data_IF_782135007183
#
_entry.id   IF_782135007183
#
_cell.length_a   1.000
_cell.length_b   1.000
_cell.length_c   1.000
_cell.angle_alpha   90.00
_cell.angle_beta   90.00
_cell.angle_gamma   90.00
#
_symmetry.space_group_name_H-M   'P 1'
#
loop_
_entity.id
_entity.type
_entity.pdbx_description
1 polymer ?
#
# COMPACT_ATOMS: atom_id res chain seq x y z
N UNK A 1 -60.41 -31.04 -56.36
CA UNK A 1 -60.42 -30.20 -55.16
C UNK A 1 -59.44 -28.77 -55.31
N UNK A 2 -59.69 -27.85 -55.15
CA UNK A 2 -58.86 -26.34 -55.61
C UNK A 2 -58.64 -26.46 -54.21
N UNK A 3 -56.85 -25.92 -53.73
CA UNK A 3 -56.64 -24.84 -52.65
C UNK A 3 -56.91 -23.70 -52.78
N UNK A 4 -57.94 -23.35 -51.65
CA UNK A 4 -58.07 -21.94 -51.49
C UNK A 4 -56.83 -20.83 -51.04
N UNK A 5 -56.45 -20.03 -51.91
CA UNK A 5 -55.55 -19.27 -51.48
C UNK A 5 -55.67 -18.31 -50.93
N UNK A 6 -55.89 -18.25 -49.73
CA UNK A 6 -56.17 -16.91 -48.66
C UNK A 6 -55.25 -15.79 -48.62
N UNK A 7 -55.18 -15.12 -49.87
CA UNK A 7 -54.54 -13.96 -50.36
C UNK A 7 -54.24 -13.04 -48.93
N UNK A 8 -53.44 -12.38 -47.75
CA UNK A 8 -53.59 -11.71 -46.88
C UNK A 8 -53.74 -10.41 -46.80
N UNK A 9 -55.19 -10.02 -46.82
CA UNK A 9 -55.96 -8.75 -47.02
C UNK A 9 -54.74 -7.76 -46.73
N UNK A 10 -54.73 -6.57 -47.32
CA UNK A 10 -53.32 -5.40 -47.14
C UNK A 10 -53.51 -5.00 -45.71
N UNK A 11 -54.66 -4.68 -45.07
CA UNK A 11 -54.62 -4.20 -43.64
C UNK A 11 -53.99 -5.30 -43.19
N UNK A 12 -54.48 -6.36 -42.75
CA UNK A 12 -53.61 -7.42 -41.86
C UNK A 12 -52.23 -7.27 -41.81
N UNK A 13 -51.81 -7.05 -43.15
CA UNK A 13 -49.99 -6.70 -43.43
C UNK A 13 -49.69 -5.43 -42.88
N UNK A 14 -50.24 -4.03 -42.82
CA UNK A 14 -50.17 -2.78 -42.38
C UNK A 14 -50.02 -3.13 -41.05
N UNK A 15 -50.86 -3.95 -40.01
CA UNK A 15 -51.31 -3.97 -39.15
C UNK A 15 -49.94 -4.65 -38.48
N UNK A 16 -49.60 -6.01 -38.57
CA UNK A 16 -48.53 -6.91 -38.45
C UNK A 16 -46.84 -5.95 -38.49
N UNK A 17 -46.76 -5.02 -39.61
CA UNK A 17 -45.84 -3.92 -39.65
C UNK A 17 -45.62 -3.03 -38.88
N UNK A 18 -46.82 -2.12 -38.21
CA UNK A 18 -46.96 -1.36 -37.56
C UNK A 18 -46.71 -2.18 -35.91
N UNK A 19 -46.92 -3.16 -35.50
CA UNK A 19 -46.94 -3.86 -34.29
C UNK A 19 -45.58 -4.46 -34.12
N UNK A 20 -44.75 -4.91 -35.44
CA UNK A 20 -43.63 -4.58 -35.68
C UNK A 20 -42.33 -3.58 -35.10
N UNK A 21 -43.06 -2.52 -36.35
CA UNK A 21 -42.45 -0.92 -35.69
C UNK A 21 -42.39 -0.92 -34.14
N UNK A 22 -43.07 -0.90 -33.65
CA UNK A 22 -43.27 -0.39 -31.97
C UNK A 22 -42.64 -1.52 -31.25
N UNK A 23 -42.93 -2.78 -31.29
CA UNK A 23 -41.67 -3.50 -30.66
C UNK A 23 -40.44 -3.25 -30.58
N UNK A 24 -39.77 -3.03 -32.22
CA UNK A 24 -38.58 -2.55 -32.56
C UNK A 24 -37.92 -1.88 -31.64
N UNK A 25 -39.10 -0.60 -32.15
CA UNK A 25 -38.80 0.38 -31.16
C UNK A 25 -38.65 1.08 -29.76
N UNK A 26 -39.51 0.07 -28.96
CA UNK A 26 -39.57 -0.96 -27.40
C UNK A 26 -38.32 -1.36 -27.61
N UNK A 27 -38.05 -2.14 -27.84
CA UNK A 27 -36.27 -2.52 -28.03
C UNK A 27 -35.11 -2.12 -28.37
N UNK A 28 -35.41 -1.19 -28.88
CA UNK A 28 -34.38 0.05 -29.15
C UNK A 28 -34.32 0.80 -28.07
N UNK A 29 -35.40 1.38 -27.20
CA UNK A 29 -35.65 2.11 -26.42
C UNK A 29 -35.29 1.38 -24.50
N UNK A 30 -35.68 0.55 -25.41
CA UNK A 30 -34.98 -0.54 -23.92
C UNK A 30 -33.65 -0.90 -23.76
N UNK A 31 -32.88 -1.02 -24.85
CA UNK A 31 -31.55 -1.17 -25.19
C UNK A 31 -30.70 -0.01 -25.06
N UNK A 32 -31.27 1.30 -25.47
CA UNK A 32 -30.82 2.67 -24.79
C UNK A 32 -30.87 2.97 -23.43
N UNK A 33 -31.93 2.42 -23.05
CA UNK A 33 -31.99 2.79 -21.59
C UNK A 33 -30.77 1.57 -20.36
N UNK A 34 -30.65 0.64 -20.85
CA UNK A 34 -30.00 -0.26 -20.18
C UNK A 34 -28.51 0.31 -20.78
N UNK A 35 -28.08 0.55 -21.94
CA UNK A 35 -26.06 1.50 -22.45
C UNK A 35 -26.11 2.81 -21.60
N UNK A 36 -27.70 3.33 -21.59
CA UNK A 36 -27.16 4.67 -20.91
C UNK A 36 -27.00 4.54 -19.24
N UNK A 37 -27.85 3.40 -18.62
CA UNK A 37 -27.48 2.57 -17.32
C UNK A 37 -25.87 2.56 -16.80
N UNK A 38 -25.70 1.48 -17.72
CA UNK A 38 -24.10 0.89 -17.52
C UNK A 38 -23.29 2.15 -18.11
N UNK A 39 -23.17 2.94 -18.77
CA UNK A 39 -22.31 4.29 -18.78
C UNK A 39 -22.24 5.01 -18.01
N UNK A 40 -23.34 4.81 -17.30
CA UNK A 40 -23.69 5.69 -15.86
C UNK A 40 -22.51 5.36 -14.78
N UNK A 41 -22.96 3.82 -14.86
CA UNK A 41 -22.28 3.04 -13.15
C UNK A 41 -20.70 3.36 -14.08
N UNK A 42 -20.66 3.13 -15.32
CA UNK A 42 -18.97 3.38 -15.37
C UNK A 42 -18.57 4.63 -14.94
N UNK A 43 -19.41 5.70 -15.54
CA UNK A 43 -18.71 6.98 -14.99
C UNK A 43 -18.59 7.38 -13.77
N UNK A 44 -19.29 6.36 -13.00
CA UNK A 44 -18.62 6.50 -10.81
C UNK A 44 -17.29 5.80 -10.97
N UNK A 45 -17.36 4.68 -11.40
CA UNK A 45 -15.90 3.76 -11.35
C UNK A 45 -14.35 4.21 -11.33
N UNK A 46 -13.64 3.69 -10.69
CA UNK A 46 -12.38 4.01 -11.26
C UNK A 46 -11.94 2.26 -11.73
N UNK A 47 -10.58 2.89 -12.13
CA UNK A 47 -10.37 1.51 -12.41
C UNK A 47 -8.21 1.56 -12.96
N UNK A 48 -7.48 0.55 -12.78
CA UNK A 48 -6.28 0.72 -13.24
C UNK A 48 -5.90 0.40 -14.46
N UNK A 49 -4.76 0.75 -14.49
CA UNK A 49 -4.49 0.72 -16.01
C UNK A 49 -2.71 0.88 -16.25
N UNK A 50 -2.21 -0.15 -17.04
CA UNK A 50 -0.36 -0.39 -17.35
C UNK A 50 0.13 -0.20 -18.35
N UNK A 51 0.48 1.46 -18.15
CA UNK A 51 0.78 2.00 -19.14
C UNK A 51 2.12 2.28 -19.38
N UNK A 52 3.35 1.69 -20.39
CA UNK A 52 4.46 2.26 -20.62
C UNK A 52 5.43 1.54 -18.97
N UNK A 53 5.21 0.24 -18.33
CA UNK A 53 5.71 0.32 -16.75
C UNK A 53 4.92 1.00 -16.07
N UNK A 54 3.95 1.62 -15.79
CA UNK A 54 3.49 2.84 -15.06
C UNK A 54 1.86 2.26 -14.76
N UNK A 55 1.45 1.92 -13.24
CA UNK A 55 0.53 2.08 -13.52
C UNK A 55 -0.69 3.17 -12.95
N UNK A 56 -1.48 3.90 -13.70
CA UNK A 56 -2.16 4.98 -14.31
C UNK A 56 -3.45 4.44 -13.70
N UNK A 57 -3.56 5.60 -12.86
CA UNK A 57 -5.45 5.75 -12.33
C UNK A 57 -6.40 6.40 -13.87
N UNK A 58 -7.13 5.36 -13.98
CA UNK A 58 -8.12 5.42 -15.19
C UNK A 58 -9.64 5.82 -14.29
N UNK A 59 -10.45 7.29 -14.31
CA UNK A 59 -11.71 7.46 -13.96
C UNK A 59 -12.59 6.85 -15.50
N UNK A 60 -13.63 5.80 -15.31
CA UNK A 60 -14.53 6.06 -16.35
C UNK A 60 -15.41 7.07 -16.47
N UNK A 61 -15.79 7.11 -18.33
CA UNK A 61 -16.75 7.92 -18.61
C UNK A 61 -17.80 7.83 -19.68
N UNK A 62 -18.88 8.72 -19.46
CA UNK A 62 -19.94 8.52 -20.39
C UNK A 62 -19.09 7.80 -21.89
N UNK A 63 -20.23 7.17 -22.28
CA UNK A 63 -19.82 7.03 -23.93
C UNK A 63 -20.37 7.62 -24.48
N UNK A 64 -19.24 8.27 -25.80
CA UNK A 64 -18.56 7.20 -26.48
C UNK A 64 -16.96 6.40 -25.85
N UNK A 65 -16.50 7.70 -24.76
CA UNK A 65 -15.03 7.74 -24.12
C UNK A 65 -14.44 6.95 -23.30
N UNK A 66 -15.39 5.95 -22.96
CA UNK A 66 -15.46 4.80 -22.04
C UNK A 66 -14.24 4.95 -20.67
N UNK A 67 -13.10 5.33 -20.62
CA UNK A 67 -12.64 5.94 -19.71
C UNK A 67 -11.07 7.16 -19.98
N UNK A 68 -10.38 7.61 -18.92
CA UNK A 68 -9.23 8.30 -19.10
C UNK A 68 -8.32 8.50 -18.08
N UNK A 69 -7.46 8.82 -18.12
CA UNK A 69 -6.51 8.93 -16.86
C UNK A 69 -7.20 9.94 -15.98
N UNK A 70 -7.23 9.58 -14.84
CA UNK A 70 -7.84 10.33 -13.42
C UNK A 70 -7.27 11.70 -13.51
N UNK A 71 -6.72 13.00 -14.03
CA UNK A 71 -6.47 14.03 -13.53
C UNK A 71 -7.46 15.26 -12.49
N UNK A 72 -6.98 15.06 -11.14
CA UNK A 72 -7.99 16.12 -10.56
C UNK A 72 -7.37 17.65 -10.71
N UNK A 73 -8.14 18.67 -10.55
CA UNK A 73 -7.72 19.86 -10.59
C UNK A 73 -7.02 20.59 -9.68
N UNK A 74 -7.17 19.49 -8.18
CA UNK A 74 -6.33 19.96 -7.39
C UNK A 74 -4.81 19.28 -7.52
N UNK A 75 -3.96 19.88 -6.82
CA UNK A 75 -2.52 19.59 -7.58
C UNK A 75 -1.65 18.93 -6.34
N UNK A 76 -3.10 18.99 -5.19
CA UNK A 76 -2.47 17.74 -3.85
C UNK A 76 -2.92 16.23 -4.35
N UNK A 77 -4.54 16.24 -4.62
CA UNK A 77 -4.90 15.10 -5.41
C UNK A 77 -4.30 14.39 -6.66
N UNK A 78 -3.67 15.66 -7.41
CA UNK A 78 -2.82 15.25 -8.78
C UNK A 78 -1.88 14.50 -8.67
N UNK A 79 -1.05 15.21 -7.57
CA UNK A 79 0.35 14.33 -7.01
C UNK A 79 -0.22 13.34 -7.03
N UNK A 80 -1.27 12.46 -5.77
CA UNK A 80 -1.63 11.30 -5.35
C UNK A 80 -2.23 9.99 -6.14
N UNK A 81 -2.61 10.74 -7.44
CA UNK A 81 -3.31 9.22 -8.52
C UNK A 81 -2.27 9.54 -9.56
N UNK A 82 -0.89 10.44 -9.34
CA UNK A 82 0.30 10.42 -10.47
C UNK A 82 0.46 8.68 -11.03
N UNK A 83 1.33 8.71 -12.13
CA UNK A 83 1.69 7.59 -12.33
C UNK A 83 2.63 6.76 -11.68
N UNK A 84 2.45 5.44 -11.58
CA UNK A 84 3.45 4.83 -10.39
C UNK A 84 4.14 3.73 -10.88
N UNK A 85 5.64 4.06 -11.05
CA UNK A 85 6.61 2.71 -11.96
C UNK A 85 6.03 1.39 -11.12
N UNK A 86 5.69 0.78 -11.77
CA UNK A 86 5.71 -1.14 -11.51
C UNK A 86 6.91 -1.67 -10.74
N UNK A 87 7.97 -1.11 -11.67
CA UNK A 87 8.56 -1.88 -11.42
C UNK A 87 9.33 -3.37 -11.46
N UNK A 88 8.28 -4.18 -12.14
CA UNK A 88 8.14 -5.72 -12.58
C UNK A 88 7.44 -6.27 -10.50
N UNK A 89 6.88 -5.44 -10.32
CA UNK A 89 5.81 -6.11 -8.94
C UNK A 89 4.67 -6.74 -9.74
N UNK A 90 4.15 -7.35 -9.65
CA UNK A 90 2.77 -7.96 -10.19
C UNK A 90 1.81 -6.71 -9.34
N UNK A 91 1.20 -6.29 -10.84
CA UNK A 91 -0.18 -5.87 -10.08
C UNK A 91 -1.49 -5.84 -10.33
N UNK A 92 -1.57 -7.36 -11.47
CA UNK A 92 -2.96 -7.86 -12.20
C UNK A 92 -3.99 -7.84 -11.68
N UNK A 93 -3.56 -8.37 -10.08
CA UNK A 93 -4.94 -8.21 -9.22
C UNK A 93 -5.90 -6.94 -9.24
N UNK A 94 -5.10 -5.45 -8.86
CA UNK A 94 -5.26 -4.24 -9.19
C UNK A 94 -6.04 -3.79 -10.58
N UNK A 95 -5.25 -4.61 -12.00
CA UNK A 95 -5.86 -3.84 -13.10
C UNK A 95 -7.47 -4.77 -13.28
N UNK A 96 -7.81 -5.66 -12.74
CA UNK A 96 -9.15 -6.45 -12.44
C UNK A 96 -9.92 -5.87 -11.61
N UNK A 97 -9.59 -5.35 -11.10
CA UNK A 97 -10.38 -4.40 -9.82
C UNK A 97 -11.15 -3.51 -10.83
N UNK A 98 -12.34 -2.93 -10.05
CA UNK A 98 -12.90 -1.90 -9.92
C UNK A 98 -13.60 -1.00 -8.98
N UNK A 99 -13.12 -0.04 -8.36
CA UNK A 99 -13.48 0.55 -7.11
C UNK A 99 -14.71 1.92 -7.43
N UNK A 100 -15.30 1.68 -6.59
CA UNK A 100 -16.51 2.60 -7.09
C UNK A 100 -16.53 3.82 -6.17
N UNK A 101 -15.77 3.58 -5.22
CA UNK A 101 -15.43 5.06 -4.07
C UNK A 101 -13.81 4.79 -4.29
N UNK A 102 -13.33 6.61 -4.06
CA UNK A 102 -12.34 6.35 -3.71
C UNK A 102 -11.69 6.16 -3.10
N UNK A 103 -11.97 6.16 -1.86
CA UNK A 103 -11.22 5.09 -0.56
C UNK A 103 -11.56 3.87 -0.48
N UNK A 104 -12.04 3.42 -1.62
CA UNK A 104 -11.44 2.12 -1.50
C UNK A 104 -10.35 1.85 -2.39
N UNK A 105 -9.69 2.24 -3.76
CA UNK A 105 -8.62 2.49 -4.63
C UNK A 105 -7.53 3.41 -3.63
N UNK A 106 -7.82 4.50 -2.64
CA UNK A 106 -6.56 4.65 -1.97
C UNK A 106 -6.09 3.75 -0.94
N UNK A 107 -7.19 2.54 -0.84
CA UNK A 107 -6.56 1.33 0.03
C UNK A 107 -5.67 0.18 -0.56
N UNK A 108 -6.14 0.33 -1.96
CA UNK A 108 -5.77 -0.59 -2.75
C UNK A 108 -3.98 0.38 -3.40
N UNK A 109 -3.74 1.26 -3.31
CA UNK A 109 -2.76 1.77 -3.80
C UNK A 109 -2.12 2.05 -2.73
N UNK A 110 -2.34 2.38 -1.52
CA UNK A 110 -1.68 2.02 -0.26
C UNK A 110 -0.13 0.47 -0.44
N UNK A 111 -0.66 -0.43 -0.80
CA UNK A 111 0.25 -1.25 -0.44
C UNK A 111 1.38 -0.94 -2.07
N UNK A 112 0.93 -1.02 -2.86
CA UNK A 112 2.14 -0.28 -3.69
C UNK A 112 2.88 0.37 -3.70
N UNK A 113 2.64 1.92 -2.99
CA UNK A 113 3.05 2.77 -2.57
C UNK A 113 4.10 2.27 -1.11
N UNK A 114 3.54 1.98 -0.45
CA UNK A 114 4.44 1.13 0.94
C UNK A 114 5.56 0.23 0.22
N UNK A 115 5.85 -0.82 -0.92
CA UNK A 115 6.53 -1.77 -1.55
C UNK A 115 6.97 -1.35 -2.14
N UNK A 116 6.83 0.40 -2.84
CA UNK A 116 7.75 1.06 -3.21
C UNK A 116 8.79 1.84 -2.29
N UNK A 117 8.20 2.52 -1.14
CA UNK A 117 8.82 3.53 -0.50
C UNK A 117 10.22 2.43 0.86
N UNK A 118 9.48 1.81 1.45
CA UNK A 118 9.72 0.81 2.11
C UNK A 118 11.60 0.67 2.11
N UNK A 119 11.74 -0.03 1.06
CA UNK A 119 13.35 -0.41 0.73
C UNK A 119 13.96 0.91 0.55
N UNK A 120 13.60 2.00 -0.08
CA UNK A 120 14.16 2.89 -0.14
C UNK A 120 14.15 4.02 0.92
N UNK A 121 13.48 4.34 2.03
CA UNK A 121 13.36 4.80 2.73
C UNK A 121 15.03 4.24 4.33
N UNK A 122 14.90 3.12 3.68
CA UNK A 122 16.03 2.07 5.03
C UNK A 122 17.25 2.21 3.65
N UNK A 123 17.44 3.07 2.39
CA UNK A 123 18.88 3.33 2.19
C UNK A 123 19.61 4.49 2.42
N UNK A 124 21.07 4.14 2.34
CA UNK A 124 22.08 5.36 2.61
C UNK A 124 22.37 6.10 1.54
N UNK A 125 22.07 5.74 0.76
CA UNK A 125 22.09 6.54 -0.96
C UNK A 125 20.72 7.49 -1.14
N UNK A 126 20.99 8.78 -0.50
CA UNK A 126 20.73 10.12 -0.85
C UNK A 126 19.52 10.05 -2.04
N UNK A 127 20.46 9.67 -3.14
CA UNK A 127 19.56 9.83 -4.30
C UNK A 127 17.94 8.62 -4.37
N UNK A 128 18.25 7.75 -3.69
CA UNK A 128 17.30 6.37 -3.26
C UNK A 128 16.40 7.10 -2.56
N UNK A 129 16.56 7.30 -1.49
CA UNK A 129 16.05 8.34 -0.13
C UNK A 129 15.15 9.17 -0.30
N UNK A 130 15.63 10.03 -1.12
CA UNK A 130 14.37 11.17 -2.31
C UNK A 130 13.52 10.27 -2.63
N UNK A 131 13.43 9.42 -3.46
CA UNK A 131 12.52 8.79 -3.95
C UNK A 131 11.73 7.52 -3.27
N UNK A 132 12.32 7.46 -2.04
CA UNK A 132 11.31 6.45 -0.78
C UNK A 132 10.36 7.55 -0.10
N UNK A 133 11.09 8.59 -0.07
CA UNK A 133 10.19 10.22 0.64
C UNK A 133 9.59 10.68 -0.57
N UNK A 134 9.73 10.62 -1.64
CA UNK A 134 8.36 11.15 -2.56
C UNK A 134 7.42 10.01 -2.37
N UNK A 135 7.36 8.74 -2.73
CA UNK A 135 6.42 7.82 -2.44
C UNK A 135 5.61 7.71 -1.09
N UNK A 136 6.35 8.14 0.01
CA UNK A 136 6.09 7.93 1.42
C UNK A 136 5.03 9.32 1.55
N UNK A 137 5.34 10.63 0.66
CA UNK A 137 4.89 12.13 1.38
C UNK A 137 3.38 11.60 0.43
N UNK A 138 3.55 10.78 -1.05
CA UNK A 138 2.21 10.52 -1.69
C UNK A 138 1.44 9.71 -1.47
N UNK A 139 1.69 8.72 -0.23
CA UNK A 139 0.57 7.76 0.81
C UNK A 139 0.43 8.69 1.87
N UNK A 140 0.89 9.70 2.31
CA UNK A 140 0.28 10.53 3.62
C UNK A 140 -0.66 11.56 2.56
N UNK A 141 -1.03 11.39 1.23
CA UNK A 141 -2.14 12.24 0.24
C UNK A 141 -3.48 11.28 0.13
N UNK A 142 -3.14 10.08 0.56
CA UNK A 142 -4.37 9.31 0.80
C UNK A 142 -5.14 9.49 1.72
N UNK A 143 -6.72 9.84 1.47
CA UNK A 143 -7.48 10.00 2.28
C UNK A 143 -8.65 8.83 3.23
N UNK A 144 -8.10 7.87 2.18
CA UNK A 144 -9.40 6.95 2.86
C UNK A 144 -8.61 5.24 3.56
N UNK A 145 -7.46 5.46 3.98
CA UNK A 145 -6.84 4.69 4.27
C UNK A 145 -7.53 4.18 5.46
N UNK A 146 -7.07 2.86 5.83
CA UNK A 146 -7.51 2.23 7.08
C UNK A 146 -6.62 2.40 8.10
N UNK A 147 -7.12 2.05 9.79
CA UNK A 147 -5.85 2.52 10.63
C UNK A 147 -4.95 1.72 10.87
N UNK A 148 -5.21 0.74 10.26
CA UNK A 148 -3.81 -0.27 10.36
C UNK A 148 -2.49 0.35 9.16
N UNK A 149 -3.39 0.53 8.10
CA UNK A 149 -2.63 1.24 6.95
C UNK A 149 -1.87 2.96 7.32
N UNK A 150 -2.67 3.65 8.33
CA UNK A 150 -2.33 4.88 9.17
C UNK A 150 -1.03 4.46 10.10
N UNK A 151 -1.35 3.36 11.14
CA UNK A 151 0.14 2.91 11.83
C UNK A 151 0.81 2.34 10.66
N UNK A 152 1.23 1.84 9.78
CA UNK A 152 2.11 1.31 8.57
C UNK A 152 2.80 2.74 8.50
N UNK A 153 2.27 3.79 8.14
CA UNK A 153 2.81 4.80 7.41
C UNK A 153 3.41 5.45 8.49
N UNK A 154 2.59 5.73 9.67
CA UNK A 154 3.32 6.63 11.06
C UNK A 154 4.89 5.72 11.27
N UNK A 155 4.80 4.09 11.21
CA UNK A 155 5.97 3.81 11.92
C UNK A 155 7.01 4.22 10.64
N UNK A 156 6.76 3.86 9.34
CA UNK A 156 8.08 4.33 7.83
C UNK A 156 8.15 5.94 8.16
N UNK A 157 7.47 7.00 8.94
CA UNK A 157 7.86 8.55 9.15
C UNK A 157 8.78 8.19 10.49
N UNK A 158 8.17 7.67 11.51
CA UNK A 158 9.39 7.61 12.14
C UNK A 158 10.56 6.32 11.92
N UNK A 159 10.96 5.84 11.44
CA UNK A 159 12.14 5.38 10.69
C UNK A 159 13.12 5.77 10.31
N UNK A 160 12.22 6.89 9.20
CA UNK A 160 12.49 8.31 8.64
C UNK A 160 13.32 9.24 9.36
N UNK A 161 12.23 9.62 10.41
CA UNK A 161 12.92 10.63 11.44
C UNK A 161 14.05 10.12 12.15
N UNK A 162 14.56 8.85 12.57
CA UNK A 162 15.60 8.75 12.96
C UNK A 162 16.71 8.33 12.12
N UNK A 163 17.10 7.73 10.89
CA UNK A 163 17.72 7.97 10.19
C UNK A 163 18.29 9.31 9.46
N UNK A 164 17.25 10.53 9.59
CA UNK A 164 17.54 11.74 8.90
C UNK A 164 18.23 12.45 10.73
N UNK A 165 17.62 12.05 11.93
CA UNK A 165 18.48 12.48 12.60
C UNK A 165 19.89 11.39 13.21
N UNK A 166 19.64 10.47 12.77
CA UNK A 166 21.27 9.93 13.10
C UNK A 166 22.42 10.10 12.01
N UNK A 167 22.05 10.34 10.59
CA UNK A 167 23.11 11.42 9.92
C UNK A 167 23.51 12.68 9.86
N UNK A 168 22.30 13.68 10.93
CA UNK A 168 22.38 14.83 11.24
C UNK A 168 23.17 15.40 12.45
N UNK A 169 23.45 13.93 13.20
CA UNK A 169 24.36 14.19 14.59
C UNK A 169 25.31 13.50 13.93
N UNK A 170 25.71 12.42 12.67
CA UNK A 170 26.87 12.10 12.23
C UNK A 170 27.31 13.16 11.42
N UNK A 171 26.76 14.44 10.64
CA UNK A 171 27.52 15.25 10.34
C UNK A 171 27.74 16.50 11.19
N UNK A 172 26.84 16.51 12.18
CA UNK A 172 27.26 17.73 13.49
C UNK A 172 28.34 16.70 13.78
N UNK A 173 28.83 15.59 14.02
CA UNK A 173 30.31 15.05 14.88
C UNK A 173 31.17 15.72 13.83
N UNK A 174 30.97 15.77 12.85
CA UNK A 174 32.46 16.08 11.74
C UNK A 174 32.62 17.40 11.39
N UNK A 175 31.54 18.41 11.55
CA UNK A 175 32.05 19.73 11.66
C UNK A 175 32.39 19.89 12.98
N UNK A 176 32.23 19.53 13.70
CA UNK A 176 32.55 19.74 15.33
C UNK A 176 34.04 18.94 15.57
N UNK A 177 34.47 18.50 15.02
CA UNK A 177 35.67 17.75 14.94
C UNK A 177 36.63 18.69 13.43
N UNK A 178 35.67 19.25 12.59
CA UNK A 178 36.65 20.35 12.02
C UNK A 178 37.19 21.48 12.69
N UNK A 179 35.71 22.06 13.58
CA UNK A 179 36.08 23.31 14.06
C UNK A 179 36.89 23.53 15.46
N UNK A 180 36.94 21.82 16.07
CA UNK A 180 38.01 21.63 16.44
C UNK A 180 39.72 21.97 15.95
N UNK A 181 39.75 21.35 14.89
CA UNK A 181 41.08 21.20 14.38
C UNK A 181 41.27 23.28 13.81
N UNK A 182 40.28 23.40 13.22
CA UNK A 182 40.98 24.77 12.79
C UNK A 182 40.43 26.00 14.17
N UNK A 183 40.31 25.58 15.48
CA UNK A 183 40.58 26.21 16.63
C UNK A 183 42.15 25.96 17.25
N UNK A 184 42.18 24.41 16.66
CA UNK A 184 43.76 24.35 17.64
C UNK A 184 44.46 24.72 16.52
N UNK A 185 44.61 25.72 15.29
CA UNK A 185 45.65 25.92 14.08
C UNK A 185 45.53 27.50 14.78
N UNK A 186 44.35 28.27 14.98
CA UNK A 186 44.01 29.40 15.51
C UNK A 186 44.69 29.65 16.38
N UNK A 187 44.92 28.59 17.67
CA UNK A 187 45.29 28.50 19.42
C UNK A 187 46.83 28.80 19.24
N UNK A 188 47.65 28.15 17.91
CA UNK A 188 49.13 27.88 17.51
C UNK A 188 49.57 29.01 17.36
N UNK A 189 48.63 29.65 15.91
CA UNK A 189 49.08 30.60 15.58
C UNK A 189 48.80 31.82 16.52
N UNK A 190 49.83 32.99 15.97
CA UNK A 190 50.39 33.96 17.14
C UNK A 190 49.55 34.95 16.86
N UNK A 191 48.30 35.17 17.05
CA UNK A 191 47.76 36.30 16.72
C UNK A 191 46.83 36.81 17.60
N UNK A 192 45.83 37.73 17.51
CA UNK A 192 44.65 38.50 17.79
C UNK A 192 43.49 37.62 18.42
N UNK A 193 43.18 36.31 18.33
CA UNK A 193 42.28 35.17 18.24
C UNK A 193 42.97 34.10 19.14
N UNK A 194 44.27 34.33 19.24
CA UNK A 194 45.07 33.16 20.17
C UNK A 194 44.21 32.79 21.52
N UNK A 195 43.86 33.86 22.33
CA UNK A 195 43.11 33.97 23.53
C UNK A 195 42.11 33.06 23.35
N UNK A 196 40.98 33.83 22.35
CA UNK A 196 39.38 33.25 22.54
C UNK A 196 39.62 31.99 22.03
N UNK A 197 40.74 31.49 20.99
CA UNK A 197 40.19 29.96 20.89
C UNK A 197 40.81 28.87 21.80
N UNK A 198 41.88 29.31 22.28
CA UNK A 198 41.94 28.39 23.99
C UNK A 198 41.02 28.45 24.60
N UNK A 199 40.37 29.95 25.09
CA UNK A 199 39.06 29.36 25.73
C UNK A 199 37.85 29.15 25.14
N UNK A 200 37.49 28.69 23.67
CA UNK A 200 36.52 28.16 23.04
C UNK A 200 36.92 26.46 23.10
N UNK A 201 38.61 26.30 23.04
CA UNK A 201 38.66 24.87 23.01
C UNK A 201 38.40 24.46 24.68
N UNK A 202 38.66 24.92 26.03
CA UNK A 202 39.10 24.29 26.79
C UNK A 202 37.35 24.45 27.58
N UNK A 203 36.79 24.76 26.90
CA UNK A 203 35.06 25.02 27.14
C UNK A 203 34.24 24.17 26.44
N UNK A 204 34.43 23.88 25.01
CA UNK A 204 33.87 23.16 23.82
C UNK A 204 34.67 21.47 23.81
N UNK A 205 35.62 21.38 24.14
CA UNK A 205 36.67 20.30 23.60
C UNK A 205 36.37 19.19 24.58
N UNK A 206 35.88 19.31 25.78
CA UNK A 206 35.21 18.02 26.90
C UNK A 206 34.17 17.71 26.54
N UNK A 207 33.02 18.59 25.98
CA UNK A 207 31.74 18.16 25.35
C UNK A 207 31.64 17.56 23.83
N UNK A 208 32.60 17.86 23.30
CA UNK A 208 32.64 17.80 22.14
C UNK A 208 33.09 15.76 21.93
N UNK A 209 34.71 15.71 23.04
CA UNK A 209 34.69 14.33 22.94
C UNK A 209 33.37 13.67 23.61
N UNK A 210 32.61 13.69 24.55
CA UNK A 210 31.58 13.21 25.11
C UNK A 210 30.96 12.78 23.98
N UNK A 211 30.65 13.76 23.10
CA UNK A 211 29.36 13.71 22.00
C UNK A 211 30.19 12.52 20.94
N UNK A 212 31.17 12.35 20.82
CA UNK A 212 31.95 11.87 20.35
C UNK A 212 32.15 10.12 20.10
N UNK A 213 32.19 9.91 21.80
CA UNK A 213 31.94 8.91 22.69
C UNK A 213 30.73 8.37 22.80
N UNK A 214 30.07 9.10 23.15
CA UNK A 214 28.90 8.77 22.83
C UNK A 214 28.08 7.84 21.58
N UNK A 215 28.40 8.78 20.82
CA UNK A 215 27.92 7.88 19.47
C UNK A 215 28.78 6.87 18.82
N UNK A 216 30.08 7.01 19.25
CA UNK A 216 30.83 5.42 19.24
C UNK A 216 29.95 4.42 19.62
N UNK A 217 29.65 4.76 20.71
CA UNK A 217 28.90 3.41 22.03
C UNK A 217 27.61 3.17 21.39
N UNK A 218 26.97 4.37 21.09
CA UNK A 218 25.46 3.88 20.10
C UNK A 218 25.80 2.78 18.65
N UNK A 219 27.15 3.23 17.97
CA UNK A 219 27.04 2.73 16.83
C UNK A 219 27.64 1.40 17.01
N UNK A 220 28.51 1.00 18.23
CA UNK A 220 29.32 -0.41 18.92
C UNK A 220 27.71 -1.25 18.78
N UNK A 221 26.76 -0.98 19.95
CA UNK A 221 25.79 -1.74 20.61
C UNK A 221 24.84 -1.81 19.52
N UNK A 222 24.66 -0.95 18.24
CA UNK A 222 23.72 -1.46 16.98
C UNK A 222 25.06 -2.75 16.23
N UNK A 223 26.14 -2.59 16.55
CA UNK A 223 26.77 -3.53 15.63
C UNK A 223 26.45 -5.12 16.39
N UNK A 224 27.02 -5.22 17.60
CA UNK A 224 26.60 -6.16 18.85
C UNK A 224 25.16 -6.49 18.45
N UNK A 225 23.89 -5.49 18.56
CA UNK A 225 23.14 -6.34 18.81
C UNK A 225 22.58 -7.15 16.87
N UNK A 226 23.44 -6.57 16.19
CA UNK A 226 22.89 -7.52 14.84
C UNK A 226 24.09 -8.62 14.82
N UNK A 227 24.68 -8.98 15.79
CA UNK A 227 26.03 -9.96 15.49
C UNK A 227 25.59 -11.15 16.40
N UNK A 228 24.14 -11.13 16.67
CA UNK A 228 23.80 -12.81 17.29
C UNK A 228 24.28 -13.58 16.79
N UNK A 229 24.77 -14.79 17.26
CA UNK A 229 25.61 -15.86 16.43
C UNK A 229 24.22 -16.75 16.42
N UNK A 230 23.71 -17.12 15.06
CA UNK A 230 22.64 -18.31 14.75
C UNK A 230 23.81 -19.66 15.85
N UNK A 231 22.44 -20.10 16.69
CA UNK A 231 23.03 -21.55 17.68
C UNK A 231 23.70 -22.55 17.20
N UNK A 232 24.93 -22.78 16.91
CA UNK A 232 25.36 -23.59 16.90
C UNK A 232 24.91 -24.95 16.67
N UNK A 233 24.11 -25.33 15.77
CA UNK A 233 23.28 -27.25 16.14
C UNK A 233 23.87 -27.87 17.33
N UNK A 234 23.09 -28.23 17.93
CA UNK A 234 23.00 -29.24 19.40
C UNK A 234 22.39 -30.18 18.52
N UNK A 235 23.14 -31.49 18.05
CA UNK A 235 22.93 -32.94 17.34
C UNK A 235 21.84 -33.13 17.20
N UNK A 236 20.90 -34.06 16.39
CA UNK A 236 20.50 -34.99 16.24
C UNK A 236 20.63 -36.22 16.04
N UNK A 237 20.46 -37.20 17.22
CA UNK A 237 20.94 -38.43 16.78
C UNK A 237 20.09 -38.86 15.34
N UNK A 238 21.04 -40.08 14.85
CA UNK A 238 20.82 -40.36 13.39
C UNK A 238 19.31 -41.24 13.22
N UNK A 239 18.41 -41.07 12.88
CA UNK A 239 17.16 -41.95 12.94
C UNK A 239 17.94 -43.81 12.49
N UNK A 240 17.32 -44.35 12.84
CA UNK A 240 17.57 -45.84 12.83
C UNK A 240 16.77 -46.42 11.61
N UNK A 241 17.48 -47.74 10.84
CA UNK A 241 16.52 -47.83 9.90
C UNK A 241 15.90 -48.61 9.83
N UNK A 242 14.79 -48.73 8.79
CA UNK A 242 13.44 -49.27 8.27
C UNK A 242 13.32 -50.73 8.58
N UNK A 243 12.43 -51.40 9.71
CA UNK A 243 12.08 -52.85 10.08
C UNK A 243 10.94 -53.16 9.28
N UNK A 244 11.33 -53.66 8.01
CA UNK A 244 10.04 -54.69 7.56
C UNK A 244 8.22 -54.84 8.25
N UNK A 245 6.98 -54.93 6.71
CA UNK A 245 6.26 -54.75 6.85
C UNK A 245 5.30 -55.64 7.44
N UNK A 246 4.00 -55.59 8.06
CA UNK A 246 3.10 -56.73 8.52
C UNK A 246 1.95 -56.49 7.75
N UNK A 247 1.25 -57.24 7.37
CA UNK A 247 0.30 -57.24 6.36
C UNK A 247 -1.14 -56.76 6.82
N UNK A 248 -2.35 -56.17 6.76
CA UNK A 248 -3.55 -55.78 7.44
C UNK A 248 -4.46 -57.16 7.13
N UNK A 249 -5.46 -57.14 8.28
CA UNK A 249 -6.19 -58.17 8.19
C UNK A 249 -7.65 -57.08 7.82
N UNK A 250 -8.66 -58.28 7.06
CA UNK A 250 -10.28 -57.18 7.21
C UNK A 250 -11.08 -57.23 7.67
N UNK A 251 -12.02 -56.55 7.58
CA UNK A 251 -13.43 -56.37 8.22
C UNK A 251 -13.72 -55.71 9.95
N UNK A 252 -14.69 -55.58 10.30
CA UNK A 252 -16.20 -55.96 10.10
C UNK A 252 -17.45 -54.57 10.41
N UNK A 253 -17.70 -54.08 9.77
CA UNK A 253 -19.59 -53.49 10.06
C UNK A 253 -19.20 -52.20 10.60
N UNK A 254 -19.92 -51.41 11.21
CA UNK A 254 -21.35 -51.59 10.39
C UNK A 254 -22.45 -49.75 10.72
N UNK A 255 -22.84 -49.73 9.79
CA UNK A 255 -24.07 -48.39 9.79
C UNK A 255 -24.27 -46.78 10.75
N UNK A 256 -24.63 -46.25 10.08
CA UNK A 256 -25.22 -44.80 11.00
C UNK A 256 -26.48 -44.82 11.67
N UNK A 257 -26.87 -43.64 12.36
CA UNK A 257 -26.93 -42.27 12.07
C UNK A 257 -27.11 -41.88 13.61
N UNK A 258 -27.23 -40.82 14.16
CA UNK A 258 -28.11 -39.61 13.78
C UNK A 258 -27.80 -37.85 14.47
N UNK A 259 -28.45 -37.24 14.44
CA UNK A 259 -29.06 -36.17 15.58
C UNK A 259 -28.63 -35.62 16.54
N UNK A 260 -28.30 -34.66 17.33
CA UNK A 260 -29.24 -33.43 17.63
C UNK A 260 -28.05 -32.08 17.85
N UNK A 261 -28.26 -30.96 17.56
CA UNK A 261 -27.94 -30.00 18.61
C UNK A 261 -28.84 -29.31 19.86
N UNK A 262 -27.91 -28.52 20.64
CA UNK A 262 -28.38 -27.48 21.23
C UNK A 262 -27.93 -26.16 20.34
N UNK A 263 -28.39 -25.02 20.19
CA UNK A 263 -29.68 -24.18 20.90
C UNK A 263 -29.06 -23.88 22.43
N UNK A 264 -28.86 -22.27 21.94
CA UNK A 264 -28.50 -21.83 23.49
C UNK A 264 -28.57 -19.97 23.53
N UNK A 265 -29.64 -19.64 24.01
CA UNK A 265 -29.72 -18.60 24.19
C UNK A 265 -29.61 -17.02 22.94
N UNK A 266 -30.62 -16.20 23.08
CA UNK A 266 -30.77 -14.94 21.98
C UNK A 266 -30.79 -13.99 23.20
N UNK A 267 -30.34 -11.93 22.85
CA UNK A 267 -30.90 -11.37 23.38
C UNK A 267 -30.76 -10.91 24.67
N UNK A 268 -30.63 -9.86 25.10
CA UNK A 268 -30.75 -8.38 25.22
C UNK A 268 -30.76 -7.66 26.14
N UNK A 269 -29.76 -6.27 25.46
CA UNK A 269 -30.46 -4.82 26.01
C UNK A 269 -29.46 -4.32 27.42
N UNK A 270 -29.78 -2.98 27.66
CA UNK A 270 -29.42 -2.05 28.89
C UNK A 270 -28.29 -1.92 28.79
N UNK A 271 -27.48 -0.84 28.53
CA UNK A 271 -27.81 0.69 28.29
C UNK A 271 -27.98 0.72 30.18
N UNK A 272 -26.68 1.41 30.87
CA UNK A 272 -26.95 2.35 32.33
C UNK A 272 -25.43 3.17 32.02
N UNK A 273 -25.63 4.38 31.47
CA UNK A 273 -24.72 5.54 31.85
C UNK A 273 -24.24 5.88 33.39
N UNK A 274 -23.59 6.39 33.69
CA UNK A 274 -22.99 7.07 34.89
C UNK A 274 -21.60 7.31 34.92
N UNK A 275 -21.84 8.70 35.16
CA UNK A 275 -20.52 9.34 35.12
C UNK A 275 -20.05 9.39 36.39
N UNK A 276 -18.46 9.34 36.22
CA UNK A 276 -17.62 9.62 37.86
C UNK A 276 -17.64 11.76 37.82
N UNK A 277 -17.47 12.01 39.29
CA UNK A 277 -17.40 13.05 39.67
C UNK A 277 -17.22 14.08 38.80
#
# INVERSE_FOLDING_TARGET
MNPQQNRPGFGRRATSAFTRLLVTLLILGLGGAVAFLLSQLNARTFTLAQENGQLVVMKGRLLPTGAAPYRPGDARLADAYAPLPTEGRDVSALLEQRFTERDELDRALFPVLEGLARPRVQSDDPAVLEKGLYFLRRAELLSGLTEEQRRTLETMKADVAFFQARQKLEQARRDVTEALTQLKIASESRNRNTQRANQMLSVVGPAAQALEKALRAVDASLAEAGSSPAPSGTGLPPPAPEGQQAAPPQGTGATPPPTTPPEGVRTSDSESQQRPQ
#
